data_IF_938582967850
#
_entry.id   IF_938582967850
#
_cell.length_a   1.000
_cell.length_b   1.000
_cell.length_c   1.000
_cell.angle_alpha   90.00
_cell.angle_beta   90.00
_cell.angle_gamma   90.00
#
_symmetry.space_group_name_H-M   'P 1'
#
loop_
_entity.id
_entity.type
_entity.pdbx_description
1 polymer ?
#
# COMPACT_ATOMS: atom_id res chain seq x y z
N UNK A 1 38.88 -33.58 1.65
CA UNK A 1 37.21 -33.87 2.60
C UNK A 1 36.65 -32.39 3.31
N UNK A 2 35.68 -31.83 2.86
CA UNK A 2 34.70 -31.21 3.88
C UNK A 2 32.98 -31.23 2.87
N UNK A 3 32.34 -32.28 2.97
CA UNK A 3 31.37 -32.53 2.76
C UNK A 3 30.06 -31.14 2.93
N UNK A 4 29.66 -30.33 1.98
CA UNK A 4 28.69 -29.42 2.19
C UNK A 4 27.22 -30.03 3.10
N UNK A 5 26.95 -29.59 3.74
CA UNK A 5 25.79 -29.45 4.91
C UNK A 5 25.22 -28.09 4.73
N UNK A 6 24.60 -28.23 3.44
CA UNK A 6 22.81 -27.60 3.78
C UNK A 6 21.75 -28.58 3.44
N UNK A 7 21.36 -28.93 4.24
CA UNK A 7 20.74 -30.17 4.60
C UNK A 7 19.38 -29.40 4.60
N UNK A 8 18.72 -29.53 3.55
CA UNK A 8 17.31 -29.01 3.76
C UNK A 8 16.37 -28.69 4.68
N UNK A 9 16.17 -27.92 5.37
CA UNK A 9 15.21 -27.47 6.08
C UNK A 9 13.77 -27.43 6.23
N UNK A 10 13.34 -28.76 6.30
CA UNK A 10 12.02 -28.75 6.35
C UNK A 10 11.67 -27.55 7.01
N UNK A 11 10.96 -26.56 6.33
CA UNK A 11 10.49 -25.58 6.54
C UNK A 11 9.39 -26.00 7.65
N UNK A 12 10.44 -25.27 8.86
CA UNK A 12 9.42 -25.01 10.41
C UNK A 12 8.06 -24.09 10.46
N UNK A 13 7.40 -24.35 11.43
CA UNK A 13 6.16 -23.77 11.31
C UNK A 13 6.47 -22.16 11.31
N UNK A 14 5.94 -21.53 10.75
CA UNK A 14 5.90 -19.92 11.33
C UNK A 14 5.58 -19.44 12.48
N UNK A 15 6.44 -18.72 13.08
CA UNK A 15 6.13 -18.42 14.40
C UNK A 15 5.42 -16.82 14.98
N UNK A 16 5.63 -16.04 14.03
CA UNK A 16 4.68 -15.27 13.56
C UNK A 16 4.49 -15.18 11.60
N UNK A 17 3.07 -14.11 11.49
CA UNK A 17 2.65 -13.97 10.15
C UNK A 17 1.57 -13.18 10.16
N UNK A 18 1.25 -12.56 8.61
CA UNK A 18 0.55 -11.96 8.43
C UNK A 18 -0.57 -12.90 7.64
N UNK A 19 -1.58 -13.48 7.29
CA UNK A 19 -2.49 -13.70 6.32
C UNK A 19 -2.95 -12.85 5.72
N UNK A 20 -3.39 -13.10 4.73
CA UNK A 20 -3.78 -11.78 3.45
C UNK A 20 -4.86 -12.92 2.59
N UNK A 21 -5.77 -12.15 2.45
CA UNK A 21 -7.00 -13.13 2.11
C UNK A 21 -7.14 -12.24 0.73
N UNK A 22 -6.59 -12.37 -0.42
CA UNK A 22 -7.05 -12.22 -1.62
C UNK A 22 -8.58 -12.52 -1.86
N UNK A 23 -8.94 -13.22 -1.45
CA UNK A 23 -10.38 -13.98 -1.96
C UNK A 23 -11.61 -12.30 -1.03
N UNK A 24 -11.23 -11.90 -0.11
CA UNK A 24 -11.35 -10.75 0.59
C UNK A 24 -11.43 -9.72 -0.21
N UNK A 25 -10.28 -8.94 -0.59
CA UNK A 25 -9.74 -8.35 -2.12
C UNK A 25 -10.52 -8.15 -3.38
N UNK A 26 -10.51 -8.96 -3.67
CA UNK A 26 -11.52 -9.46 -5.01
C UNK A 26 -12.86 -9.46 -4.78
N UNK A 27 -13.57 -9.64 -3.90
CA UNK A 27 -14.96 -9.46 -3.16
C UNK A 27 -14.91 -8.08 -3.22
N UNK A 28 -14.20 -7.27 -2.20
CA UNK A 28 -14.21 -5.58 -1.97
C UNK A 28 -14.31 -4.93 -3.10
N UNK A 29 -13.02 -5.21 -4.46
CA UNK A 29 -13.13 -4.56 -5.55
C UNK A 29 -13.97 -4.76 -6.68
N UNK A 30 -14.46 -6.06 -6.67
CA UNK A 30 -16.09 -6.50 -7.56
C UNK A 30 -17.11 -5.37 -6.95
N UNK A 31 -17.43 -5.20 -5.27
CA UNK A 31 -18.33 -4.59 -4.71
C UNK A 31 -18.22 -3.39 -5.34
N UNK A 32 -17.28 -2.44 -4.92
CA UNK A 32 -16.56 -1.23 -5.23
C UNK A 32 -16.52 -1.20 -6.69
N UNK A 33 -16.44 -1.84 -7.99
CA UNK A 33 -16.21 -1.82 -8.95
C UNK A 33 -18.27 -1.15 -9.84
N UNK A 34 -18.48 -2.74 -9.08
CA UNK A 34 -19.99 -2.80 -9.22
C UNK A 34 -21.05 -1.02 -8.68
N UNK A 35 -20.59 -0.37 -7.39
CA UNK A 35 -21.09 0.50 -7.18
C UNK A 35 -20.91 1.52 -7.96
N UNK A 36 -19.51 1.66 -8.18
CA UNK A 36 -19.09 2.96 -8.89
C UNK A 36 -19.57 3.14 -10.69
N UNK A 37 -20.21 1.69 -11.21
CA UNK A 37 -20.77 1.69 -12.26
C UNK A 37 -21.53 3.03 -12.81
N UNK A 38 -20.80 3.46 -13.80
CA UNK A 38 -19.95 3.62 -15.42
C UNK A 38 -18.61 3.85 -14.83
N UNK A 39 -18.35 4.35 -13.93
CA UNK A 39 -17.03 5.57 -13.55
C UNK A 39 -16.08 3.39 -12.94
N UNK A 40 -14.95 3.55 -13.46
CA UNK A 40 -13.66 2.85 -13.40
C UNK A 40 -12.78 2.82 -12.40
N UNK A 41 -12.36 1.60 -11.47
CA UNK A 41 -12.08 1.48 -10.72
C UNK A 41 -10.75 1.63 -10.54
N UNK A 42 -9.37 2.72 -9.92
CA UNK A 42 -8.53 2.70 -9.78
C UNK A 42 -8.09 1.62 -8.40
N UNK A 43 -7.58 0.91 -8.75
CA UNK A 43 -7.00 0.12 -7.15
C UNK A 43 -5.72 0.69 -6.21
N UNK A 44 -5.97 1.18 -5.52
CA UNK A 44 -4.59 2.36 -4.43
C UNK A 44 -3.70 1.19 -3.99
N UNK A 45 -2.54 1.25 -4.35
CA UNK A 45 -1.48 -0.25 -3.47
C UNK A 45 -0.62 0.08 -3.17
N UNK A 46 -0.73 1.62 -3.19
CA UNK A 46 1.01 1.69 -2.40
C UNK A 46 0.94 1.69 -1.07
N UNK A 47 2.03 2.33 -0.32
CA UNK A 47 2.99 1.62 0.94
C UNK A 47 2.59 -0.32 1.23
N UNK A 48 2.98 -0.92 0.05
CA UNK A 48 2.89 -1.93 -0.26
C UNK A 48 1.61 -2.79 0.04
N UNK A 49 0.71 -2.64 -1.02
CA UNK A 49 -0.57 -2.59 -0.68
C UNK A 49 -1.09 -2.09 0.95
N UNK A 50 -1.18 -1.19 1.71
CA UNK A 50 -1.66 -1.10 2.56
C UNK A 50 -0.80 -2.08 3.67
N UNK A 51 0.83 -2.56 3.66
CA UNK A 51 0.93 -3.42 4.26
C UNK A 51 0.68 -4.85 3.90
N UNK A 52 -0.54 -5.07 3.11
CA UNK A 52 -0.94 -6.53 2.37
C UNK A 52 -0.04 -7.22 1.37
N UNK A 53 0.95 -6.56 0.85
CA UNK A 53 1.72 -7.11 -0.06
C UNK A 53 1.01 -6.78 -1.59
N UNK A 54 2.05 -5.76 -2.19
CA UNK A 54 1.26 -5.37 -3.70
C UNK A 54 1.48 -5.75 -4.71
N UNK A 55 1.98 -6.61 -4.99
CA UNK A 55 2.47 -6.92 -6.36
C UNK A 55 0.95 -8.47 -6.06
N UNK A 56 0.43 -9.75 -5.07
CA UNK A 56 -0.47 -10.29 -4.97
C UNK A 56 -1.53 -9.55 -4.41
N UNK A 57 -1.98 -8.27 -4.07
CA UNK A 57 -2.71 -7.73 -4.11
C UNK A 57 -3.21 -6.82 -5.49
N UNK A 58 -2.55 -6.37 -6.23
CA UNK A 58 -2.55 -5.66 -7.62
C UNK A 58 -3.00 -6.60 -8.41
N UNK A 59 -2.20 -8.16 -8.66
CA UNK A 59 -2.79 -8.74 -9.27
C UNK A 59 -4.80 -9.32 -9.02
N UNK A 60 -4.60 -9.69 -8.02
CA UNK A 60 -5.60 -9.86 -7.23
C UNK A 60 -7.18 -8.50 -7.36
N UNK A 61 -6.68 -7.27 -7.13
CA UNK A 61 -7.69 -6.27 -7.89
C UNK A 61 -8.04 -6.20 -9.57
N UNK A 62 -6.48 -6.65 -10.17
CA UNK A 62 -7.30 -6.49 -11.91
C UNK A 62 -7.94 -7.73 -11.91
N UNK A 63 -7.65 -8.73 -11.16
CA UNK A 63 -8.69 -10.09 -12.09
C UNK A 63 -10.20 -9.53 -11.61
N UNK A 64 -10.44 -8.96 -10.11
CA UNK A 64 -11.56 -8.58 -9.82
C UNK A 64 -11.87 -7.58 -10.56
N UNK A 65 -11.52 -6.67 -11.59
CA UNK A 65 -12.09 -5.52 -12.18
C UNK A 65 -11.40 -4.30 -11.87
N UNK A 66 -10.42 -3.90 -11.52
CA UNK A 66 -9.74 -2.87 -11.20
C UNK A 66 -9.39 -2.70 -12.93
N UNK A 67 -9.64 -1.36 -13.69
CA UNK A 67 -9.16 -0.97 -14.67
C UNK A 67 -7.43 -0.29 -13.93
N UNK A 68 -6.95 -0.33 -13.51
CA UNK A 68 -5.80 0.79 -13.71
C UNK A 68 -5.21 0.32 -11.85
N UNK A 69 -3.54 0.29 -11.85
CA UNK A 69 -3.70 0.63 -10.04
C UNK A 69 -2.84 2.36 -10.19
N UNK A 70 -2.59 2.70 -8.34
CA UNK A 70 -1.78 3.70 -8.35
C UNK A 70 -0.89 3.23 -7.10
N UNK A 71 0.04 4.04 -7.12
CA UNK A 71 0.68 4.24 -5.89
C UNK A 71 2.07 5.57 -5.88
N UNK A 72 2.50 5.53 -4.68
CA UNK A 72 2.78 6.75 -3.99
C UNK A 72 4.00 7.01 -4.86
N UNK A 73 4.94 6.21 -5.28
CA UNK A 73 6.68 6.26 -5.49
C UNK A 73 6.73 6.10 -7.07
N UNK A 74 7.74 5.97 -7.68
CA UNK A 74 8.31 5.27 -9.09
C UNK A 74 8.85 4.22 -8.25
N UNK A 75 9.48 3.91 -7.51
CA UNK A 75 9.95 2.63 -6.98
C UNK A 75 9.01 0.98 -6.78
N UNK A 76 7.84 1.96 -5.93
CA UNK A 76 6.87 1.01 -6.04
C UNK A 76 6.15 0.24 -7.84
N UNK A 77 6.41 1.62 -7.88
CA UNK A 77 5.52 1.52 -9.81
C UNK A 77 6.44 0.58 -10.49
N UNK A 78 7.79 0.58 -9.90
CA UNK A 78 8.85 0.09 -10.83
C UNK A 78 8.79 -1.90 -10.34
N UNK A 79 8.80 -1.68 -9.19
CA UNK A 79 8.36 -3.25 -8.94
C UNK A 79 7.01 -3.83 -9.10
N UNK A 80 5.95 -2.93 -9.56
CA UNK A 80 4.64 -3.81 -10.06
C UNK A 80 5.51 -4.23 -11.70
N UNK A 81 6.10 -3.20 -12.46
CA UNK A 81 6.37 -3.38 -13.56
C UNK A 81 7.01 -4.82 -14.06
N UNK A 82 8.34 -4.40 -12.78
CA UNK A 82 9.44 -5.75 -13.25
C UNK A 82 8.09 -7.31 -12.38
N UNK A 83 7.76 -7.02 -11.75
CA UNK A 83 6.53 -8.01 -11.86
C UNK A 83 5.33 -8.43 -12.92
N UNK A 84 5.32 -8.05 -14.14
CA UNK A 84 5.03 -8.00 -15.04
C UNK A 84 3.92 -7.40 -15.29
N UNK A 85 3.24 -6.74 -14.24
CA UNK A 85 1.81 -5.88 -14.56
C UNK A 85 1.81 -4.29 -15.44
N UNK A 86 1.54 -4.96 -16.49
CA UNK A 86 1.42 -3.94 -17.85
C UNK A 86 0.37 -3.03 -17.65
N UNK A 87 -0.79 -3.02 -16.70
CA UNK A 87 -1.75 -2.05 -16.44
C UNK A 87 -1.47 -0.72 -16.52
N UNK A 88 -2.38 0.34 -16.56
CA UNK A 88 -2.28 1.86 -16.09
C UNK A 88 -1.56 1.67 -15.00
N UNK A 89 -0.20 2.33 -14.50
CA UNK A 89 -0.25 3.03 -12.82
C UNK A 89 0.27 4.31 -12.63
N UNK A 90 -0.86 4.89 -12.16
CA UNK A 90 -0.74 5.73 -11.64
C UNK A 90 -0.10 6.51 -10.61
N UNK A 91 1.20 7.43 -10.55
CA UNK A 91 2.18 7.88 -9.21
C UNK A 91 1.16 8.53 -8.86
N UNK A 92 1.01 8.92 -7.77
CA UNK A 92 0.31 9.65 -6.99
C UNK A 92 1.33 11.17 -6.40
N UNK A 93 2.38 10.73 -6.36
CA UNK A 93 3.26 11.65 -6.29
C UNK A 93 4.48 12.60 -7.45
N UNK A 94 4.17 13.77 -7.41
CA UNK A 94 4.90 14.68 -8.70
C UNK A 94 6.37 13.77 -8.72
N UNK A 95 6.71 13.27 -9.74
CA UNK A 95 8.64 12.95 -9.84
C UNK A 95 9.22 14.29 -9.79
N UNK A 96 10.29 13.82 -9.09
CA UNK A 96 11.73 15.09 -9.16
C UNK A 96 12.11 14.50 -10.66
N UNK A 97 12.92 15.42 -10.84
CA UNK A 97 13.56 15.75 -12.25
C UNK A 97 14.69 14.67 -12.56
N UNK A 98 15.34 13.97 -11.35
CA UNK A 98 15.82 13.06 -11.36
C UNK A 98 15.38 11.55 -11.80
N UNK A 99 13.89 11.16 -11.44
CA UNK A 99 13.46 10.20 -11.36
C UNK A 99 12.34 9.81 -13.05
N UNK A 100 12.52 11.27 -13.31
CA UNK A 100 11.75 11.59 -14.52
C UNK A 100 12.01 11.10 -15.59
N UNK A 101 13.38 10.13 -15.81
CA UNK A 101 13.74 8.75 -16.82
C UNK A 101 12.65 7.57 -16.55
N UNK A 102 12.44 7.54 -14.96
CA UNK A 102 11.84 5.82 -14.87
C UNK A 102 10.46 5.81 -15.57
N UNK A 103 9.96 7.27 -15.37
CA UNK A 103 8.16 7.40 -15.52
C UNK A 103 8.30 6.93 -17.13
N UNK A 104 9.42 7.93 -17.88
CA UNK A 104 9.48 7.29 -19.23
C UNK A 104 9.70 5.74 -19.40
N UNK A 105 10.70 5.29 -19.07
CA UNK A 105 11.51 3.85 -18.93
C UNK A 105 10.25 2.73 -18.81
N UNK A 106 9.66 3.06 -17.91
CA UNK A 106 8.82 2.48 -17.18
C UNK A 106 7.06 2.45 -17.89
N UNK A 107 6.54 3.53 -18.45
CA UNK A 107 6.12 3.79 -19.36
C UNK A 107 4.95 4.28 -17.64
N UNK A 108 5.18 5.35 -16.96
CA UNK A 108 4.13 5.16 -15.92
C UNK A 108 3.25 6.83 -15.97
N UNK A 109 2.08 6.94 -15.21
CA UNK A 109 1.52 7.88 -16.03
C UNK A 109 1.61 8.66 -14.49
N UNK A 110 2.23 9.79 -14.59
CA UNK A 110 2.56 11.12 -13.13
C UNK A 110 1.29 11.67 -13.36
N UNK A 111 1.05 11.75 -11.98
CA UNK A 111 0.60 13.19 -11.42
C UNK A 111 1.47 14.68 -11.36
N UNK A 112 0.66 15.46 -11.68
CA UNK A 112 1.72 16.77 -12.52
C UNK A 112 1.01 17.81 -11.42
N UNK A 113 1.26 18.79 -10.69
CA UNK A 113 1.15 19.98 -9.84
C UNK A 113 1.90 21.38 -10.48
N UNK A 114 3.23 20.92 -11.22
CA UNK A 114 4.00 22.05 -11.58
C UNK A 114 4.09 22.11 -12.83
N UNK A 115 4.49 23.21 -13.54
CA UNK A 115 5.35 23.35 -14.99
C UNK A 115 6.61 22.99 -15.13
N UNK A 116 7.37 23.20 -13.91
CA UNK A 116 8.84 22.29 -14.09
C UNK A 116 8.64 20.89 -14.67
N UNK A 117 8.05 20.32 -13.41
CA UNK A 117 7.47 18.63 -13.99
C UNK A 117 7.16 18.64 -15.05
N UNK A 118 6.29 19.11 -15.96
CA UNK A 118 5.48 19.03 -17.13
C UNK A 118 6.61 18.93 -18.13
N UNK A 119 7.51 20.31 -18.08
CA UNK A 119 8.73 20.60 -18.68
C UNK A 119 9.75 19.64 -19.05
N UNK A 120 10.15 19.29 -17.88
CA UNK A 120 11.06 18.15 -17.51
C UNK A 120 10.59 16.37 -17.50
N UNK A 121 9.50 16.21 -18.20
CA UNK A 121 8.65 14.99 -18.62
C UNK A 121 8.96 14.82 -20.07
N UNK A 122 8.47 16.46 -20.75
CA UNK A 122 7.95 16.15 -22.32
C UNK A 122 9.80 15.87 -22.63
N UNK A 123 10.72 17.46 -21.93
CA UNK A 123 12.02 16.90 -22.47
C UNK A 123 12.60 15.25 -22.34
N UNK A 124 12.37 14.45 -21.45
CA UNK A 124 12.34 13.22 -21.26
C UNK A 124 12.44 12.23 -22.38
N UNK A 125 10.87 12.31 -22.49
CA UNK A 125 9.66 11.96 -23.63
C UNK A 125 10.47 12.51 -25.26
N UNK A 126 10.81 13.56 -25.05
CA UNK A 126 11.57 14.03 -26.17
C UNK A 126 13.05 13.03 -26.47
N UNK A 127 13.65 13.03 -25.46
CA UNK A 127 14.96 12.56 -25.23
C UNK A 127 15.01 11.14 -25.91
N UNK A 128 14.29 10.35 -24.71
CA UNK A 128 14.22 8.92 -25.37
C UNK A 128 13.93 8.30 -26.68
N UNK A 129 12.68 9.15 -27.80
CA UNK A 129 13.04 9.34 -28.48
C UNK A 129 11.82 8.45 -29.14
N UNK A 130 10.90 8.15 -28.29
CA UNK A 130 9.22 7.57 -28.00
C UNK A 130 8.52 8.27 -29.02
N UNK A 131 7.79 7.90 -30.09
CA UNK A 131 6.78 8.59 -30.38
C UNK A 131 5.38 8.86 -30.19
N UNK A 132 5.19 7.71 -29.00
CA UNK A 132 3.60 7.71 -28.55
C UNK A 132 3.59 8.64 -27.34
N UNK A 133 2.50 9.69 -26.83
CA UNK A 133 2.52 10.80 -26.20
C UNK A 133 2.68 10.10 -24.57
N UNK A 134 3.50 10.58 -23.97
CA UNK A 134 3.31 10.18 -22.62
C UNK A 134 1.90 10.42 -21.63
N UNK A 135 1.08 9.52 -21.32
CA UNK A 135 0.20 10.02 -20.32
C UNK A 135 0.07 10.67 -19.13
N UNK A 136 -0.27 11.94 -18.72
CA UNK A 136 -0.26 12.71 -17.90
C UNK A 136 -1.38 12.88 -16.78
N UNK A 137 -1.65 12.82 -15.93
CA UNK A 137 -2.81 13.68 -14.99
C UNK A 137 -2.27 15.22 -14.06
N UNK A 138 -3.23 15.90 -14.21
CA UNK A 138 -3.35 17.56 -13.32
C UNK A 138 -3.88 16.73 -11.98
N UNK A 139 -3.11 17.18 -10.90
CA UNK A 139 -3.65 17.33 -9.63
C UNK A 139 -3.74 18.87 -9.42
N UNK A 140 -4.69 18.61 -8.77
CA UNK A 140 -5.26 20.38 -7.85
C UNK A 140 -5.54 20.06 -6.87
N UNK A 141 -5.30 21.60 -5.71
CA UNK A 141 -5.41 21.53 -4.88
C UNK A 141 -6.38 22.33 -4.70
N UNK A 142 -7.68 21.40 -3.88
CA UNK A 142 -9.31 21.92 -3.40
C UNK A 142 -9.56 22.45 -2.23
N UNK A 143 -8.32 22.55 -1.29
CA UNK A 143 -8.71 22.49 0.09
C UNK A 143 -8.23 21.17 1.06
N UNK A 144 -6.61 20.38 -0.19
CA UNK A 144 -6.49 19.35 1.21
C UNK A 144 -5.20 20.50 1.74
N UNK A 145 -4.45 21.72 1.34
CA UNK A 145 -3.56 22.49 1.45
C UNK A 145 -1.88 21.96 1.34
N UNK A 146 -1.82 21.83 0.56
CA UNK A 146 -0.02 21.47 -0.07
C UNK A 146 0.23 20.40 -0.58
N UNK A 147 -1.30 19.70 -1.61
CA UNK A 147 -0.90 18.79 -2.76
C UNK A 147 -1.48 19.11 -3.99
N UNK A 148 -1.07 19.15 -4.89
CA UNK A 148 -1.71 19.49 -6.18
C UNK A 148 -1.41 20.83 -6.46
N UNK A 149 -1.43 21.04 -7.47
CA UNK A 149 -1.51 22.84 -8.35
C UNK A 149 -2.12 23.34 -7.50
N UNK A 150 -2.10 25.04 -7.36
CA UNK A 150 -3.04 25.66 -6.83
C UNK A 150 -4.33 26.14 -7.60
N UNK A 151 -5.20 26.17 -7.30
CA UNK A 151 -6.77 26.55 -8.01
C UNK A 151 -6.33 27.30 -9.27
N UNK A 152 -6.08 28.35 -8.58
CA UNK A 152 -5.79 29.69 -9.63
C UNK A 152 -4.44 29.48 -10.69
N UNK A 153 -3.89 28.69 -10.49
CA UNK A 153 -3.07 28.16 -11.26
C UNK A 153 -3.23 27.01 -12.84
N UNK A 154 -4.19 26.66 -11.92
CA UNK A 154 -4.26 25.16 -12.70
C UNK A 154 -4.91 25.23 -13.91
N UNK A 155 -5.80 26.37 -14.35
CA UNK A 155 -5.92 26.33 -15.68
C UNK A 155 -4.78 26.66 -17.20
N UNK A 156 -3.88 27.75 -16.38
CA UNK A 156 -2.32 27.86 -16.93
C UNK A 156 -2.19 26.94 -17.18
N UNK A 157 -2.12 25.66 -16.25
CA UNK A 157 -0.76 24.46 -16.12
C UNK A 157 -1.55 23.35 -17.38
N UNK A 158 -2.67 23.72 -16.89
CA UNK A 158 -3.76 22.56 -17.90
C UNK A 158 -3.38 22.70 -19.19
N UNK A 159 -3.63 24.10 -19.75
CA UNK A 159 -3.15 24.37 -21.11
C UNK A 159 -1.47 23.86 -21.75
N UNK A 160 -0.66 24.28 -20.72
CA UNK A 160 0.61 24.02 -20.64
C UNK A 160 0.57 22.88 -21.22
N UNK A 161 0.36 21.73 -20.38
CA UNK A 161 0.21 19.86 -20.30
C UNK A 161 0.24 20.15 -21.93
N UNK A 162 -1.05 20.59 -22.04
CA UNK A 162 -1.87 19.91 -23.31
C UNK A 162 -1.68 20.69 -24.90
N UNK A 163 -0.39 21.59 -24.32
CA UNK A 163 0.30 22.48 -25.60
C UNK A 163 1.77 20.88 -26.02
N UNK A 164 1.89 20.77 -25.13
CA UNK A 164 3.62 19.89 -24.97
C UNK A 164 2.88 18.24 -25.94
N UNK A 165 3.29 18.65 -27.14
CA UNK A 165 3.57 17.16 -28.19
C UNK A 165 4.05 15.96 -27.71
N UNK A 166 4.52 16.11 -26.79
CA UNK A 166 5.35 14.80 -25.99
C UNK A 166 4.21 14.02 -24.63
N UNK A 167 3.47 15.03 -23.93
CA UNK A 167 2.25 14.95 -23.22
C UNK A 167 1.02 14.89 -24.10
N UNK A 168 -0.10 13.92 -22.94
CA UNK A 168 -1.12 14.10 -23.12
C UNK A 168 -1.59 14.17 -21.54
N UNK A 169 -2.96 15.38 -21.42
CA UNK A 169 -3.42 15.47 -20.73
C UNK A 169 -4.70 14.57 -20.30
N UNK A 170 -4.20 13.35 -19.71
CA UNK A 170 -5.83 12.39 -19.65
C UNK A 170 -6.61 12.78 -18.77
N UNK A 171 -6.11 13.21 -17.74
CA UNK A 171 -6.67 13.36 -16.51
C UNK A 171 -6.55 14.71 -16.05
N UNK A 172 -7.79 15.00 -14.49
CA UNK A 172 -7.70 16.00 -13.92
C UNK A 172 -7.99 15.31 -12.53
N UNK A 173 -7.51 15.62 -11.23
CA UNK A 173 -7.74 15.39 -10.10
C UNK A 173 -8.11 16.32 -9.06
N UNK A 174 -8.60 15.82 -8.09
CA UNK A 174 -8.14 16.16 -6.55
C UNK A 174 -8.25 15.31 -5.37
N UNK A 175 -8.03 15.74 -3.97
CA UNK A 175 -8.41 15.09 -2.78
C UNK A 175 -8.97 15.35 -2.11
N UNK A 176 -10.28 15.22 -1.87
CA UNK A 176 -10.90 15.41 -0.26
C UNK A 176 -10.40 15.58 0.80
N UNK A 177 -10.09 16.36 1.66
CA UNK A 177 -9.73 16.46 2.61
C UNK A 177 -10.49 15.35 4.41
N UNK A 178 -12.17 15.52 3.99
CA UNK A 178 -13.19 15.46 5.09
C UNK A 178 -14.19 14.17 4.50
N UNK A 179 -13.60 13.57 3.40
CA UNK A 179 -14.62 12.68 2.87
C UNK A 179 -15.11 11.62 3.85
N UNK A 180 -14.67 11.31 4.90
CA UNK A 180 -14.84 9.97 6.04
C UNK A 180 -15.82 11.23 6.34
N UNK A 181 -16.30 12.17 7.04
CA UNK A 181 -17.51 12.99 7.23
C UNK A 181 -18.21 13.04 6.70
N UNK A 182 -19.51 12.36 6.77
CA UNK A 182 -20.54 12.50 5.44
C UNK A 182 -21.13 13.75 5.29
N UNK A 183 -21.46 14.66 6.46
CA UNK A 183 -22.08 15.76 6.18
C UNK A 183 -21.00 17.19 6.89
N UNK A 184 -20.08 16.94 6.55
CA UNK A 184 -18.94 18.09 6.46
C UNK A 184 -18.94 18.39 5.49
N UNK A 185 -19.53 20.29 5.57
CA UNK A 185 -19.76 21.38 4.44
C UNK A 185 -18.43 21.73 3.40
N UNK A 186 -17.58 21.29 4.06
CA UNK A 186 -16.36 21.48 3.06
C UNK A 186 -15.87 20.57 1.87
N UNK A 187 -16.43 19.15 2.29
CA UNK A 187 -16.38 18.28 0.87
C UNK A 187 -17.55 18.98 -0.41
N UNK A 188 -18.44 19.09 0.22
CA UNK A 188 -19.17 19.98 -1.07
C UNK A 188 -18.44 21.27 -1.39
N UNK A 189 -17.82 22.06 -0.76
CA UNK A 189 -17.34 23.13 -1.21
C UNK A 189 -15.89 22.98 -2.09
N UNK A 190 -15.20 21.89 -1.84
CA UNK A 190 -14.03 21.13 -2.63
C UNK A 190 -14.59 20.42 -3.93
N UNK A 191 -15.76 20.03 -3.62
CA UNK A 191 -16.05 19.70 -5.15
C UNK A 191 -16.84 20.53 -6.07
N UNK A 192 -17.76 22.03 -5.44
CA UNK A 192 -18.35 22.72 -6.15
C UNK A 192 -16.83 23.60 -7.04
N UNK A 193 -15.89 23.47 -6.23
CA UNK A 193 -14.45 24.14 -6.70
C UNK A 193 -13.44 23.50 -7.48
N UNK A 194 -13.60 22.43 -7.54
CA UNK A 194 -13.33 21.26 -8.82
C UNK A 194 -14.19 21.28 -10.19
N UNK A 195 -15.39 21.58 -9.83
CA UNK A 195 -16.47 21.22 -10.98
C UNK A 195 -16.15 22.85 -11.74
N UNK A 196 -16.40 24.07 -11.31
CA UNK A 196 -15.78 24.92 -11.82
C UNK A 196 -14.45 25.21 -12.65
N UNK A 197 -13.63 25.20 -12.59
CA UNK A 197 -12.60 24.12 -12.55
C UNK A 197 -11.95 23.70 -14.11
N UNK A 198 -12.79 22.43 -14.06
CA UNK A 198 -13.09 21.86 -15.10
C UNK A 198 -13.75 22.76 -16.16
N UNK A 199 -14.77 23.07 -15.83
CA UNK A 199 -15.29 23.82 -17.28
C UNK A 199 -14.50 25.18 -17.75
N UNK A 200 -13.71 25.56 -16.38
CA UNK A 200 -12.54 26.83 -17.19
C UNK A 200 -12.03 26.32 -18.11
N UNK A 201 -11.17 25.01 -17.45
CA UNK A 201 -10.63 24.31 -18.24
C UNK A 201 -10.99 23.80 -20.02
N UNK A 202 -12.01 23.71 -20.15
CA UNK A 202 -12.70 23.56 -21.22
C UNK A 202 -12.99 24.31 -22.01
N UNK A 203 -13.10 25.67 -21.58
CA UNK A 203 -13.48 26.85 -21.96
C UNK A 203 -11.87 27.48 -23.10
N UNK A 204 -11.09 26.60 -22.57
CA UNK A 204 -9.73 26.86 -22.87
C UNK A 204 -9.77 26.18 -24.33
N UNK A 205 -10.50 25.19 -24.79
CA UNK A 205 -10.40 24.49 -25.47
C UNK A 205 -9.57 22.92 -25.36
N UNK A 206 -9.10 22.50 -23.93
CA UNK A 206 -8.37 21.95 -23.60
C UNK A 206 -9.67 20.28 -23.18
N UNK A 207 -9.21 19.33 -23.98
CA UNK A 207 -9.95 17.96 -23.34
C UNK A 207 -9.59 17.43 -22.58
N UNK A 208 -10.29 16.79 -21.76
CA UNK A 208 -10.08 15.61 -20.29
C UNK A 208 -10.80 14.31 -20.41
N UNK A 209 -10.32 13.57 -20.41
CA UNK A 209 -10.88 12.36 -20.95
C UNK A 209 -11.18 11.45 -19.50
N UNK A 210 -10.68 11.89 -18.14
CA UNK A 210 -10.24 10.91 -16.92
C UNK A 210 -10.59 11.77 -15.90
N UNK A 211 -11.96 12.10 -15.32
CA UNK A 211 -11.90 12.97 -14.22
C UNK A 211 -11.77 12.14 -12.90
N UNK A 212 -11.02 12.07 -11.52
CA UNK A 212 -11.35 11.50 -10.80
C UNK A 212 -11.33 12.36 -9.55
N UNK A 213 -11.92 12.32 -8.02
CA UNK A 213 -11.74 12.77 -7.04
C UNK A 213 -11.84 11.74 -5.85
N UNK A 214 -12.92 10.40 -6.04
CA UNK A 214 -13.58 9.84 -5.13
C UNK A 214 -12.26 8.95 -4.68
N UNK A 215 -12.08 9.22 -3.14
CA UNK A 215 -11.51 8.49 -2.51
C UNK A 215 -12.14 6.89 -1.93
N UNK A 216 -12.14 6.02 -1.11
CA UNK A 216 -12.72 5.50 -0.58
C UNK A 216 -14.12 5.71 0.44
N UNK A 217 -14.25 6.59 0.90
CA UNK A 217 -15.48 6.93 1.50
C UNK A 217 -15.97 8.00 0.73
N UNK A 218 -15.53 8.89 -0.30
CA UNK A 218 -16.31 9.42 -1.16
C UNK A 218 -16.80 8.39 -2.20
N UNK A 219 -16.21 7.71 -2.77
CA UNK A 219 -17.01 6.12 -3.37
C UNK A 219 -17.91 5.75 -2.70
N UNK A 220 -17.80 5.51 -1.58
CA UNK A 220 -19.22 5.00 -0.67
C UNK A 220 -20.25 5.83 -0.55
N UNK A 221 -19.82 6.74 -0.06
CA UNK A 221 -21.10 7.60 0.31
C UNK A 221 -21.81 9.02 -0.37
N UNK A 222 -21.04 9.32 -1.61
CA UNK A 222 -21.03 10.43 -2.47
C UNK A 222 -20.91 10.17 -4.28
N UNK A 223 -21.93 9.23 -4.55
CA UNK A 223 -22.23 8.99 -5.83
C UNK A 223 -22.00 9.99 -6.68
N UNK A 224 -22.38 11.26 -7.03
CA UNK A 224 -21.95 12.42 -7.34
C UNK A 224 -20.27 12.51 -8.01
N UNK A 225 -19.31 12.15 -7.17
CA UNK A 225 -18.16 12.22 -6.86
C UNK A 225 -17.40 11.06 -7.89
N UNK A 226 -18.37 10.22 -8.41
CA UNK A 226 -17.66 9.11 -9.34
C UNK A 226 -16.92 9.47 -10.55
N UNK A 227 -17.44 10.09 -10.94
CA UNK A 227 -16.72 10.93 -12.42
C UNK A 227 -16.51 9.80 -13.52
N UNK A 228 -15.61 9.58 -14.25
CA UNK A 228 -14.80 8.53 -14.89
C UNK A 228 -14.30 7.54 -14.23
N UNK A 229 -13.54 7.86 -13.02
CA UNK A 229 -13.23 6.95 -11.98
C UNK A 229 -12.87 7.29 -10.33
N UNK A 230 -12.80 6.03 -9.92
CA UNK A 230 -12.81 6.15 -8.35
C UNK A 230 -11.41 5.66 -7.95
N UNK A 231 -10.75 6.25 -6.99
CA UNK A 231 -9.55 5.89 -6.23
C UNK A 231 -9.88 4.88 -5.19
N UNK A 232 -9.85 3.69 -4.83
CA UNK A 232 -9.79 2.74 -3.95
C UNK A 232 -8.76 2.47 -3.15
N UNK A 233 -8.32 2.54 -2.48
CA UNK A 233 -7.45 2.24 -0.97
C UNK A 233 -7.81 1.64 0.44
N UNK A 234 -8.12 1.71 1.13
CA UNK A 234 -8.80 1.87 2.27
C UNK A 234 -9.97 0.49 2.00
N UNK A 235 -10.80 0.66 1.66
CA UNK A 235 -12.04 0.38 0.61
C UNK A 235 -11.59 -1.57 0.21
N UNK A 236 -10.85 -1.53 -0.67
CA UNK A 236 -10.24 -2.96 -1.32
C UNK A 236 -9.78 -3.68 -0.16
N UNK A 237 -8.87 -3.25 0.77
CA UNK A 237 -8.53 -4.11 2.43
C UNK A 237 -9.72 -4.32 2.96
N UNK A 238 -10.90 -3.80 2.72
CA UNK A 238 -12.50 -4.14 4.07
C UNK A 238 -11.71 -3.23 4.98
N UNK A 239 -11.44 -1.97 4.78
CA UNK A 239 -11.20 -1.10 6.13
C UNK A 239 -11.90 -0.26 5.78
N UNK A 240 -13.22 -0.26 5.92
CA UNK A 240 -14.09 1.10 6.33
C UNK A 240 -13.48 2.72 6.88
N UNK A 241 -14.18 3.76 5.68
CA UNK A 241 -14.12 4.51 6.39
C UNK A 241 -15.48 5.20 7.08
N UNK A 242 -15.28 5.49 8.06
CA UNK A 242 -15.67 6.47 9.22
C UNK A 242 -16.92 5.90 9.89
N UNK A 243 -17.39 3.95 9.37
CA UNK A 243 -18.60 3.22 9.76
C UNK A 243 -19.80 4.07 8.71
N UNK A 244 -19.60 4.67 7.96
CA UNK A 244 -20.11 5.18 6.39
C UNK A 244 -21.32 3.86 5.63
N UNK A 245 -21.02 2.83 6.13
CA UNK A 245 -22.29 2.09 5.25
C UNK A 245 -23.00 1.51 6.39
N UNK A 246 -24.07 2.42 5.86
CA UNK A 246 -25.86 1.72 6.34
C UNK A 246 -26.06 0.88 5.32
N UNK A 247 -25.71 -0.60 5.72
CA UNK A 247 -26.25 -1.63 4.90
C UNK A 247 -26.15 -1.75 3.39
N UNK A 248 -25.54 -1.16 2.71
CA UNK A 248 -25.35 -1.42 1.41
C UNK A 248 -24.56 -2.43 0.72
N UNK A 249 -23.37 -2.29 1.45
CA UNK A 249 -22.22 -2.77 0.85
C UNK A 249 -21.43 -3.32 2.09
N UNK A 250 -21.06 -4.86 1.86
CA UNK A 250 -20.36 -5.46 3.04
C UNK A 250 -18.94 -6.15 2.90
N UNK A 251 -17.93 -4.49 3.04
CA UNK A 251 -16.60 -5.30 3.13
C UNK A 251 -16.13 -6.17 3.91
N UNK A 252 -15.18 -7.11 3.31
CA UNK A 252 -14.37 -7.88 4.08
C UNK A 252 -13.03 -7.40 5.08
N UNK A 253 -12.40 -7.60 5.65
CA UNK A 253 -11.30 -7.60 6.40
C UNK A 253 -9.97 -8.22 5.21
N UNK A 254 -9.64 -7.95 5.07
CA UNK A 254 -8.73 -9.05 4.22
C UNK A 254 -7.15 -9.35 5.33
N UNK A 255 -6.65 -8.56 6.06
CA UNK A 255 -5.74 -8.92 7.01
C UNK A 255 -5.98 -9.77 8.52
N UNK A 256 -4.64 -10.74 8.38
CA UNK A 256 -5.17 -11.07 9.68
C UNK A 256 -3.65 -11.37 10.23
N UNK A 257 -3.12 -11.13 11.61
CA UNK A 257 -2.15 -11.34 12.00
C UNK A 257 -2.01 -12.11 13.49
N UNK A 258 -1.03 -13.10 13.07
CA UNK A 258 -0.88 -14.24 14.11
C UNK A 258 0.24 -14.12 14.83
N UNK A 259 0.82 -15.62 15.44
CA UNK A 259 1.56 -15.66 16.66
C UNK A 259 1.49 -16.80 17.10
N UNK A 260 2.26 -17.94 17.14
CA UNK A 260 2.23 -19.04 18.40
C UNK A 260 2.68 -18.87 19.53
N UNK A 261 2.14 -19.43 20.15
CA UNK A 261 2.21 -19.32 21.53
C UNK A 261 3.56 -19.99 21.69
N UNK A 262 4.80 -19.73 21.76
CA UNK A 262 6.24 -20.50 22.58
C UNK A 262 6.62 -20.86 23.71
N UNK A 263 6.08 -20.37 24.96
CA UNK A 263 5.84 -20.63 26.22
C UNK A 263 4.65 -20.16 27.26
N UNK A 264 4.34 -21.06 27.73
CA UNK A 264 3.18 -21.50 28.93
C UNK A 264 3.85 -20.99 30.33
N UNK A 265 3.83 -20.05 31.12
CA UNK A 265 4.27 -20.87 32.32
C UNK A 265 3.15 -19.87 33.64
N UNK A 266 2.94 -20.95 34.72
CA UNK A 266 2.18 -20.56 35.60
C UNK A 266 2.65 -19.55 36.87
N UNK A 267 2.11 -18.06 37.10
CA UNK A 267 2.74 -17.60 37.92
C UNK A 267 1.59 -17.18 39.51
N UNK A 268 2.15 -16.75 40.70
CA UNK A 268 1.35 -16.85 41.83
C UNK A 268 0.94 -14.99 41.19
N UNK A 269 -0.55 -14.68 42.61
CA UNK A 269 -1.00 -13.31 42.01
C UNK A 269 -0.24 -12.57 42.62
N UNK A 270 -0.38 -11.31 42.02
CA UNK A 270 0.64 -10.39 42.41
C UNK A 270 2.32 -10.39 41.81
N UNK A 271 2.08 -11.23 41.21
CA UNK A 271 3.55 -11.49 40.34
C UNK A 271 3.68 -9.91 39.28
N UNK A 272 4.51 -9.21 38.73
CA UNK A 272 4.66 -8.57 37.85
C UNK A 272 5.26 -8.70 36.57
N UNK A 273 5.06 -8.33 35.24
CA UNK A 273 5.28 -9.07 34.44
C UNK A 273 5.40 -7.70 33.25
N UNK A 274 6.69 -8.18 32.34
CA UNK A 274 7.29 -7.37 31.30
C UNK A 274 8.55 -6.01 32.10
N UNK A 275 8.56 -5.32 31.08
CA UNK A 275 9.39 -4.10 31.67
C UNK A 275 8.56 -2.69 32.38
N UNK A 276 8.91 -2.18 33.32
CA UNK A 276 8.39 -1.01 34.03
C UNK A 276 7.41 -1.77 35.50
N UNK A 277 7.28 -3.06 35.18
CA UNK A 277 6.50 -4.11 35.94
C UNK A 277 5.00 -3.37 35.95
N UNK A 278 4.29 -2.62 35.06
CA UNK A 278 3.01 -2.06 35.28
C UNK A 278 1.95 -2.90 35.44
N UNK A 279 2.38 -4.29 34.59
CA UNK A 279 1.20 -5.27 34.89
C UNK A 279 1.38 -5.46 35.88
N UNK A 280 0.11 -5.99 37.07
CA UNK A 280 -0.10 -7.30 37.88
C UNK A 280 -0.99 -7.94 37.65
N UNK A 281 -0.55 -9.75 38.24
CA UNK A 281 -1.83 -10.38 37.69
C UNK A 281 -2.37 -10.11 38.96
N UNK A 282 -3.63 -10.18 38.82
CA UNK A 282 -4.73 -9.98 39.93
C UNK A 282 -5.35 -11.34 41.09
N UNK A 283 -4.52 -12.39 40.14
CA UNK A 283 -4.85 -14.04 40.58
C UNK A 283 -3.41 -14.71 39.85
N UNK A 284 -3.82 -15.72 40.49
CA UNK A 284 -2.56 -17.12 39.77
C UNK A 284 -3.25 -17.54 38.25
N UNK A 285 -2.56 -17.28 37.17
CA UNK A 285 -2.44 -17.07 36.12
C UNK A 285 -1.25 -18.00 35.00
N UNK A 286 -1.77 -18.34 33.81
CA UNK A 286 -0.50 -18.75 33.32
C UNK A 286 -0.63 -17.45 32.34
N UNK A 287 1.00 -17.23 32.08
CA UNK A 287 1.24 -16.44 31.01
C UNK A 287 1.41 -16.97 30.14
N UNK A 288 1.37 -16.56 28.53
CA UNK A 288 1.58 -17.23 27.35
C UNK A 288 2.80 -16.03 26.86
N UNK A 289 4.01 -16.65 26.19
CA UNK A 289 4.91 -15.89 25.29
C UNK A 289 4.36 -15.64 24.22
N UNK A 290 4.61 -15.02 23.44
CA UNK A 290 4.23 -14.40 21.76
C UNK A 290 5.73 -13.79 21.31
N UNK A 291 6.21 -14.58 20.25
CA UNK A 291 7.34 -13.92 19.42
C UNK A 291 7.08 -12.32 18.70
N UNK A 292 5.99 -11.85 18.93
CA UNK A 292 5.75 -10.87 18.07
C UNK A 292 5.66 -9.30 19.23
N UNK A 293 6.44 -8.27 18.46
CA UNK A 293 6.81 -7.28 18.85
C UNK A 293 6.93 -6.62 18.35
N UNK A 294 6.86 -4.90 18.82
CA UNK A 294 7.36 -3.72 17.88
C UNK A 294 8.31 -3.37 16.76
N UNK A 295 9.12 -4.30 16.98
CA UNK A 295 10.11 -4.62 15.47
C UNK A 295 9.20 -5.49 14.29
N UNK A 296 7.93 -6.31 14.65
CA UNK A 296 7.03 -6.41 14.04
C UNK A 296 5.93 -6.25 13.29
N UNK A 297 6.32 -4.78 13.93
CA UNK A 297 5.02 -3.42 13.62
C UNK A 297 3.51 -3.06 14.09
N UNK A 298 4.04 -3.83 15.88
CA UNK A 298 3.15 -3.86 16.81
C UNK A 298 3.35 -2.70 17.09
N UNK A 299 2.24 -1.79 17.63
CA UNK A 299 2.63 -0.80 18.14
C UNK A 299 2.46 -0.62 19.83
N UNK A 300 3.86 -0.08 20.52
CA UNK A 300 3.74 -0.13 21.87
C UNK A 300 2.32 0.04 22.82
N UNK A 301 1.76 1.05 22.20
CA UNK A 301 0.76 1.55 22.58
C UNK A 301 -0.55 0.49 23.01
N UNK A 302 -0.23 -0.38 22.26
CA UNK A 302 -1.28 -1.38 22.28
C UNK A 302 -1.25 -2.61 23.32
N UNK A 303 -0.35 -2.16 24.16
CA UNK A 303 0.08 -3.03 25.48
C UNK A 303 -1.07 -2.40 26.68
N UNK A 304 -1.49 -1.54 26.75
CA UNK A 304 -2.23 -0.50 27.47
C UNK A 304 -3.50 -1.14 27.49
N UNK A 305 -4.11 -2.09 28.15
CA UNK A 305 -5.46 -2.90 28.04
C UNK A 305 -5.87 -3.43 26.93
N UNK A 306 -4.73 -3.82 25.55
CA UNK A 306 -4.75 -4.80 24.85
C UNK A 306 -5.24 -5.97 24.89
N UNK A 307 -5.73 -6.25 23.77
CA UNK A 307 -6.05 -8.28 23.70
C UNK A 307 -5.73 -8.92 22.68
N UNK A 308 -5.58 -10.18 23.07
CA UNK A 308 -5.38 -10.70 21.48
C UNK A 308 -6.45 -12.14 22.01
N UNK A 309 -6.63 -12.94 20.73
CA UNK A 309 -7.24 -14.13 20.78
C UNK A 309 -6.45 -15.17 20.91
N UNK A 310 -6.72 -16.25 22.10
CA UNK A 310 -6.45 -17.44 21.99
C UNK A 310 -7.57 -18.66 22.33
N UNK A 311 -7.50 -19.36 21.46
CA UNK A 311 -8.96 -20.51 21.18
C UNK A 311 -10.16 -19.82 21.33
N UNK A 312 -10.27 -18.78 20.70
CA UNK A 312 -11.47 -17.85 20.68
C UNK A 312 -11.99 -17.08 21.73
N UNK A 313 -11.01 -16.68 22.61
CA UNK A 313 -11.24 -15.97 23.83
C UNK A 313 -10.14 -14.59 23.91
N UNK A 314 -10.81 -13.51 24.06
CA UNK A 314 -10.02 -12.60 24.55
C UNK A 314 -8.83 -12.80 25.76
N UNK A 315 -8.12 -12.66 25.85
CA UNK A 315 -6.74 -12.54 26.26
C UNK A 315 -6.19 -11.01 27.11
N UNK A 316 -5.91 -10.12 27.73
CA UNK A 316 -5.92 -9.24 27.68
C UNK A 316 -4.13 -9.79 27.95
N UNK A 317 -3.52 -8.69 27.32
CA UNK A 317 -1.84 -8.38 27.11
C UNK A 317 -1.25 -7.83 28.72
N UNK A 318 -0.61 -8.64 29.25
CA UNK A 318 0.32 -8.81 30.24
C UNK A 318 1.62 -8.17 30.52
N UNK A 319 1.47 -6.44 30.22
CA UNK A 319 2.66 -5.61 30.15
C UNK A 319 2.83 -5.04 28.88
N UNK A 320 4.17 -4.25 29.00
CA UNK A 320 5.04 -3.30 28.07
C UNK A 320 5.00 -4.40 26.98
N UNK A 321 4.83 -4.17 25.40
CA UNK A 321 4.96 -4.81 24.34
C UNK A 321 6.57 -4.37 24.53
N UNK A 322 7.64 -5.61 23.66
CA UNK A 322 8.93 -5.61 24.16
C UNK A 322 9.02 -5.30 22.28
N UNK A 323 10.45 -5.57 21.85
CA UNK A 323 11.41 -5.43 20.48
C UNK A 323 10.77 -6.55 19.77
N UNK A 324 10.53 -7.57 20.18
CA UNK A 324 10.33 -8.92 19.84
C UNK A 324 9.49 -9.89 20.21
N UNK A 325 8.95 -9.58 21.58
CA UNK A 325 7.76 -10.52 22.21
C UNK A 325 6.72 -9.75 22.96
N UNK A 326 5.74 -10.27 23.28
CA UNK A 326 4.51 -10.10 24.11
C UNK A 326 3.84 -10.80 25.45
N UNK A 327 4.01 -11.33 26.28
CA UNK A 327 3.29 -11.26 26.79
C UNK A 327 1.77 -11.36 27.45
N UNK A 328 1.02 -12.22 27.85
CA UNK A 328 -0.65 -12.69 27.41
C UNK A 328 -1.16 -12.98 28.60
N UNK A 329 -1.82 -12.67 29.41
CA UNK A 329 -2.68 -13.52 30.61
C UNK A 329 -3.86 -14.01 30.30
N UNK A 330 -3.63 -15.25 30.17
CA UNK A 330 -4.96 -16.14 29.54
C UNK A 330 -5.89 -17.09 30.83
N UNK A 331 -5.44 -16.41 31.91
CA UNK A 331 -5.82 -17.30 33.13
C UNK A 331 -5.19 -17.96 33.58
N UNK A 332 -6.76 -19.24 33.60
CA UNK A 332 -6.39 -20.81 33.96
C UNK A 332 -6.81 -21.78 33.02
N UNK A 333 -6.53 -21.06 31.88
CA UNK A 333 -6.49 -21.52 30.13
C UNK A 333 -5.21 -22.89 30.00
N UNK A 334 -6.02 -23.86 29.99
CA UNK A 334 -4.67 -24.76 29.08
C UNK A 334 -4.67 -24.47 27.64
N UNK A 335 -3.10 -23.94 28.09
CA UNK A 335 -2.45 -23.70 26.16
C UNK A 335 -1.43 -24.67 26.46
N UNK A 336 -0.86 -25.01 24.88
CA UNK A 336 -0.13 -25.70 24.50
C UNK A 336 0.99 -24.82 23.62
N UNK A 337 2.31 -24.70 23.94
CA UNK A 337 3.25 -24.54 23.05
C UNK A 337 2.84 -24.40 21.46
N UNK A 338 3.08 -23.77 20.75
CA UNK A 338 2.11 -24.09 19.37
C UNK A 338 0.75 -23.84 18.82
N UNK A 339 0.08 -23.53 20.04
CA UNK A 339 -1.37 -22.87 20.06
C UNK A 339 -1.24 -21.46 19.16
N UNK A 340 -2.11 -21.10 18.52
CA UNK A 340 -2.38 -19.81 17.54
C UNK A 340 -2.99 -18.57 18.33
N UNK A 341 -2.38 -17.49 18.62
CA UNK A 341 -2.68 -16.35 19.04
C UNK A 341 -3.20 -15.29 17.83
N UNK A 342 -4.47 -14.90 17.85
CA UNK A 342 -4.52 -14.05 16.74
C UNK A 342 -5.08 -12.17 17.82
N UNK A 343 -3.56 -11.29 16.78
CA UNK A 343 -3.60 -9.85 17.25
C UNK A 343 -4.68 -9.15 16.92
N UNK A 344 -4.84 -9.46 15.01
CA UNK A 344 -5.44 -8.69 14.23
C UNK A 344 -6.54 -10.16 13.36
N UNK A 345 -7.82 -9.75 13.10
CA UNK A 345 -8.69 -10.50 12.40
C UNK A 345 -9.72 -11.23 13.47
N UNK A 346 -10.14 -12.79 12.67
CA UNK A 346 -11.13 -13.40 13.86
C UNK A 346 -10.50 -14.39 13.96
N UNK A 347 -11.04 -14.99 14.83
CA UNK A 347 -10.57 -16.52 16.07
C UNK A 347 -12.06 -17.77 16.54
N UNK A 348 -12.80 -18.33 15.61
CA UNK A 348 -14.18 -18.42 16.18
C UNK A 348 -15.13 -17.21 16.49
N UNK A 349 -16.12 -16.98 17.26
CA UNK A 349 -17.21 -16.14 17.12
C UNK A 349 -16.52 -14.77 17.25
N UNK A 350 -15.38 -14.67 17.99
CA UNK A 350 -14.52 -13.33 18.19
C UNK A 350 -13.48 -13.16 17.51
N UNK A 351 -13.88 -11.35 17.14
CA UNK A 351 -12.67 -10.48 16.46
C UNK A 351 -11.97 -9.50 16.50
N UNK A 352 -11.21 -9.40 16.52
CA UNK A 352 -10.57 -7.94 16.86
C UNK A 352 -10.06 -6.84 15.84
N UNK A 353 -11.12 -6.20 15.36
CA UNK A 353 -10.85 -5.24 13.83
C UNK A 353 -9.80 -4.27 14.19
N UNK A 354 -9.59 -3.93 13.24
CA UNK A 354 -8.34 -2.70 13.13
C UNK A 354 -9.17 -1.68 13.45
N UNK A 355 -10.23 -0.96 13.01
CA UNK A 355 -11.45 -0.21 13.47
C UNK A 355 -10.88 0.15 14.91
N UNK A 356 -11.45 -0.81 15.45
CA UNK A 356 -11.20 -1.37 17.33
C UNK A 356 -9.89 -0.31 17.80
N UNK A 357 -9.05 -1.20 17.39
CA UNK A 357 -7.49 -1.15 17.88
C UNK A 357 -7.34 0.71 16.98
N UNK A 358 -7.88 1.09 16.24
CA UNK A 358 -7.49 2.29 15.54
C UNK A 358 -7.85 3.60 16.79
N UNK A 359 -10.12 2.85 17.36
CA UNK A 359 -10.17 4.23 18.32
C UNK A 359 -9.59 3.89 19.20
N UNK A 360 -9.04 2.35 19.89
CA UNK A 360 -8.42 2.69 21.08
C UNK A 360 -7.36 3.45 21.24
N UNK A 361 -6.35 3.38 20.26
CA UNK A 361 -4.93 3.93 20.19
C UNK A 361 -4.80 5.66 19.70
N UNK A 362 -6.20 5.83 19.05
CA UNK A 362 -6.01 7.61 18.90
C UNK A 362 -5.69 7.74 17.73
N UNK A 363 -5.48 6.56 16.57
CA UNK A 363 -5.57 6.60 15.58
C UNK A 363 -6.36 5.86 14.13
N UNK A 364 -5.69 5.88 12.72
CA UNK A 364 -6.86 5.63 12.01
C UNK A 364 -6.01 4.36 11.67
N UNK A 365 -7.24 3.28 11.22
CA UNK A 365 -7.12 2.19 10.63
C UNK A 365 -5.92 1.51 9.77
N UNK A 366 -5.48 2.92 8.52
CA UNK A 366 -4.35 2.69 7.61
C UNK A 366 -3.25 2.86 8.57
N UNK A 367 -2.67 3.31 8.87
CA UNK A 367 -1.71 3.70 9.77
C UNK A 367 -1.12 2.40 10.70
N UNK A 368 -2.18 1.52 11.04
CA UNK A 368 -1.58 -0.18 11.68
C UNK A 368 -1.91 -1.01 10.53
N UNK A 369 -2.27 -1.17 9.36
CA UNK A 369 -1.73 -1.91 9.11
C UNK A 369 -0.49 -1.23 8.50
N UNK A 370 -0.52 -0.63 7.54
CA UNK A 370 0.98 0.11 6.96
C UNK A 370 2.04 -0.78 7.93
N UNK A 371 1.98 -0.55 9.85
CA UNK A 371 3.27 -0.95 10.31
C UNK A 371 3.44 -2.02 10.04
N UNK A 372 2.41 -3.20 9.63
CA UNK A 372 1.99 -4.44 9.68
C UNK A 372 3.45 -5.47 8.86
N UNK A 373 3.56 -4.45 7.84
CA UNK A 373 3.89 -4.85 6.80
C UNK A 373 5.90 -6.13 6.92
N UNK A 374 6.34 -5.44 7.64
CA UNK A 374 7.49 -6.20 8.85
C UNK A 374 7.57 -7.56 9.58
N UNK A 375 6.19 -8.44 9.46
CA UNK A 375 5.66 -9.28 10.02
C UNK A 375 6.17 -10.49 8.48
N UNK A 376 7.28 -11.12 9.00
CA UNK A 376 8.26 -12.35 8.71
C UNK A 376 6.95 -12.99 8.14
N UNK A 377 6.73 -13.41 6.92
CA UNK A 377 6.34 -14.54 6.58
C UNK A 377 4.95 -14.10 6.23
N UNK A 378 4.66 -13.60 5.05
CA UNK A 378 3.32 -13.63 4.40
C UNK A 378 2.39 -14.62 3.52
N UNK A 379 1.63 -15.56 4.03
CA UNK A 379 1.18 -16.37 3.69
C UNK A 379 0.17 -16.31 2.82
N UNK A 380 -0.42 -16.28 1.27
CA UNK A 380 -1.40 -15.59 0.59
C UNK A 380 -2.15 -17.06 1.04
N UNK A 381 -3.40 -16.98 1.41
CA UNK A 381 -4.10 -17.79 1.16
C UNK A 381 -5.11 -17.95 0.34
N UNK A 382 -4.82 -18.78 -0.47
CA UNK A 382 -5.83 -19.41 -1.84
C UNK A 382 -6.70 -20.33 -1.37
N UNK A 383 -7.82 -19.98 -0.55
CA UNK A 383 -9.12 -20.75 -0.83
C UNK A 383 -9.94 -20.87 -1.56
N UNK A 384 -9.44 -21.28 -2.98
CA UNK A 384 -10.90 -21.33 -4.10
C UNK A 384 -10.77 -22.80 -4.12
N UNK A 385 -11.43 -23.77 -3.21
CA UNK A 385 -11.86 -25.32 -3.66
C UNK A 385 -13.01 -25.01 -5.22
N UNK A 386 -11.81 -25.31 -6.28
CA UNK A 386 -11.85 -26.02 -7.42
C UNK A 386 -11.03 -27.12 -8.02
N UNK A 387 -11.28 -28.22 -7.66
CA UNK A 387 -10.25 -29.39 -8.27
C UNK A 387 -9.93 -29.31 -9.83
N UNK A 388 -9.20 -29.06 -10.91
CA UNK A 388 -8.96 -29.50 -11.79
C UNK A 388 -7.78 -30.73 -12.13
N UNK A 389 -6.92 -31.69 -12.20
CA UNK A 389 -5.63 -31.95 -12.47
C UNK A 389 -5.61 -31.68 -13.56
N UNK A 390 -4.37 -31.02 -13.71
CA UNK A 390 -3.77 -30.96 -14.94
C UNK A 390 -2.12 -31.26 -14.92
N UNK A 391 -2.14 -32.25 -15.80
CA UNK A 391 -0.69 -33.36 -16.01
C UNK A 391 0.00 -32.12 -16.95
N UNK A 392 1.59 -32.60 -16.50
CA UNK A 392 2.74 -32.56 -17.46
C UNK A 392 2.83 -32.24 -18.60
N UNK A 393 3.38 -31.44 -19.07
CA UNK A 393 4.46 -31.50 -20.70
C UNK A 393 5.41 -30.62 -20.42
N UNK A 394 6.43 -31.41 -20.32
CA UNK A 394 7.69 -31.04 -20.59
C UNK A 394 8.09 -30.20 -21.95
N UNK A 395 8.74 -29.41 -21.55
CA UNK A 395 9.41 -28.39 -23.19
C UNK A 395 10.56 -29.30 -24.12
N UNK A 396 10.79 -29.16 -24.71
CA UNK A 396 12.13 -30.32 -25.58
C UNK A 396 13.25 -28.81 -25.57
N UNK A 397 14.73 -29.16 -24.89
CA UNK A 397 15.79 -28.64 -25.40
C UNK A 397 16.34 -28.75 -26.69
N UNK A 398 16.50 -27.28 -27.19
CA UNK A 398 17.27 -26.92 -28.69
C UNK A 398 18.62 -27.19 -28.34
N UNK A 399 19.06 -27.79 -29.17
CA UNK A 399 20.46 -28.45 -28.78
C UNK A 399 21.70 -26.95 -29.47
N UNK A 400 22.59 -27.02 -29.28
CA UNK A 400 23.63 -25.96 -29.77
C UNK A 400 24.15 -26.76 -31.35
N UNK A 401 24.21 -25.98 -32.27
CA UNK A 401 25.09 -26.05 -33.71
C UNK A 401 26.02 -24.92 -33.80
N UNK A 402 27.42 -24.94 -33.72
CA UNK A 402 28.21 -23.57 -34.11
C UNK A 402 28.62 -23.56 -35.72
N UNK A 403 28.73 -22.98 -36.26
CA UNK A 403 29.34 -22.43 -37.71
C UNK A 403 29.25 -21.02 -38.23
N UNK A 404 30.98 -20.73 -38.40
CA UNK A 404 31.49 -19.72 -38.69
C UNK A 404 31.25 -18.69 -38.91
N UNK A 405 31.73 -17.21 -39.05
CA UNK A 405 32.24 -16.00 -39.18
C UNK A 405 31.74 -15.82 -40.65
N UNK A 406 31.68 -14.18 -41.16
CA UNK A 406 32.29 -13.07 -41.41
C UNK A 406 32.03 -11.81 -41.12
N UNK A 407 32.85 -11.38 -41.43
CA UNK A 407 33.32 -9.67 -40.83
C UNK A 407 32.11 -8.26 -41.70
N UNK A 408 31.60 -7.36 -40.70
CA UNK A 408 31.01 -6.08 -41.29
C UNK A 408 30.50 -5.47 -40.25
N UNK A 409 31.13 -4.12 -40.06
CA UNK A 409 31.04 -3.26 -39.69
C UNK A 409 29.12 -2.16 -39.39
N UNK A 410 28.83 -2.19 -38.12
CA UNK A 410 28.73 -0.77 -37.93
C UNK A 410 27.66 -0.56 -36.48
N UNK A 411 28.16 0.41 -35.60
CA UNK A 411 28.02 1.14 -34.99
C UNK A 411 26.11 1.38 -34.60
N UNK A 412 25.78 1.14 -32.69
CA UNK A 412 24.61 1.96 -32.00
C UNK A 412 25.21 1.43 -30.60
N UNK A 413 25.82 2.07 -29.97
CA UNK A 413 25.23 2.92 -29.13
C UNK A 413 24.86 2.68 -27.62
N UNK A 414 25.72 2.41 -26.79
CA UNK A 414 25.23 2.53 -25.12
C UNK A 414 25.85 3.64 -24.76
N UNK A 415 24.27 3.82 -24.39
CA UNK A 415 24.23 5.41 -22.96
C UNK A 415 24.11 4.62 -22.08
N UNK A 416 25.75 5.34 -21.40
CA UNK A 416 26.16 4.55 -20.33
C UNK A 416 25.76 6.12 -19.50
N UNK A 417 24.99 6.43 -18.79
CA UNK A 417 24.92 7.66 -17.32
C UNK A 417 26.24 7.22 -16.54
N UNK A 418 26.91 8.06 -16.44
CA UNK A 418 28.31 8.68 -15.93
C UNK A 418 28.07 9.87 -15.49
N UNK A 419 27.68 10.61 -13.84
CA UNK A 419 28.24 11.53 -13.25
C UNK A 419 27.80 10.76 -12.30
N UNK A 420 28.61 11.39 -11.04
CA UNK A 420 30.24 11.78 -10.65
C UNK A 420 30.50 11.45 -8.80
N UNK A 421 31.15 10.13 -8.62
CA UNK A 421 31.28 10.64 -7.54
C UNK A 421 32.52 11.26 -7.14
N UNK A 422 32.30 12.86 -6.51
CA UNK A 422 33.40 13.38 -5.86
C UNK A 422 33.17 13.79 -4.42
N UNK A 423 32.84 13.14 -3.82
CA UNK A 423 33.47 13.31 -1.84
C UNK A 423 34.21 12.78 -1.39
N UNK A 424 35.17 14.35 -0.97
CA UNK A 424 36.89 14.51 -0.60
C UNK A 424 37.02 15.91 -0.65
N UNK A 425 36.65 16.52 0.04
CA UNK A 425 37.67 17.45 0.82
C UNK A 425 36.96 17.96 2.14
N UNK A 426 37.90 17.65 3.16
CA UNK A 426 37.75 18.22 4.44
C UNK A 426 38.21 19.71 4.37
N UNK A 427 37.23 20.74 4.94
CA UNK A 427 38.16 22.01 5.22
C UNK A 427 37.89 21.84 7.38
N UNK A 428 39.38 22.48 8.16
CA UNK A 428 38.75 22.57 9.10
C UNK A 428 38.37 24.11 9.81
N UNK A 429 37.51 23.91 10.35
CA UNK A 429 37.17 25.61 11.34
C UNK A 429 38.07 25.56 12.49
N UNK A 430 38.72 26.21 12.74
CA UNK A 430 39.09 26.92 13.81
C UNK A 430 38.53 28.39 13.93
N UNK A 431 37.36 28.81 14.83
CA UNK A 431 37.32 29.78 15.94
C UNK A 431 36.83 29.53 17.35
N UNK A 432 37.01 29.60 18.29
CA UNK A 432 37.48 30.52 18.76
C UNK A 432 36.81 31.75 19.78
N UNK A 433 36.50 31.30 20.81
CA UNK A 433 35.75 31.99 21.94
C UNK A 433 37.38 32.61 23.07
N UNK A 434 37.36 33.50 23.80
CA UNK A 434 36.26 33.72 24.48
C UNK A 434 35.86 35.59 24.67
N UNK A 435 34.72 35.95 25.88
CA UNK A 435 34.64 36.66 26.48
C UNK A 435 33.25 36.14 26.40
#
# INVERSE_FOLDING_TARGET
MTASVRASRATAPLQRWAEVDLGAVRHNVRALAALATPARLCAVVKADAYGHGAIPVAEAALAAGASSLAVDSIDEAVDLRLAGIDTQILVLSEPDRESACEIVEFGLTPLLSSRDAAYTLAGMVRASGRTRQLPVHLSVDTGLAGIGCPLEEAVGLSTEIAQQPELVLEGVCTHFAVADQPDHPFTQQQLNHFMQLLDAIRAEGVSIDLVHIANSAAALTMPQTHFDMIRCGSGIYGIEAAGALTGALTLRPALCVKARVTRVQLFPAGTRTSYGLRYQLPRAAYIATLPIGYAAGIPPSMATGGQVLIRGQRCPIAGDIMMDHLFVDVGMMELQVGDVAVLLGRQGDQEITVIELAKRLGTIADAIVCTIADVHGRAPTARSVFGTRCSARRMPSRERNAGRRREGRAGRGQLACRLASERGRRVPTRFGEPA
#
